data_IF_472897576832
#
_entry.id   IF_472897576832
#
_cell.length_a   1.000
_cell.length_b   1.000
_cell.length_c   1.000
_cell.angle_alpha   90.00
_cell.angle_beta   90.00
_cell.angle_gamma   90.00
#
_symmetry.space_group_name_H-M   'P 1'
#
loop_
_entity.id
_entity.type
_entity.pdbx_description
1 polymer ?
#
# COMPACT_ATOMS: atom_id res chain seq x y z
N UNK A 1 -38.93 49.96 37.40
CA UNK A 1 -37.82 49.90 36.70
C UNK A 1 -37.14 48.40 36.89
N UNK A 2 -37.17 48.26 35.07
CA UNK A 2 -36.74 46.71 35.00
C UNK A 2 -35.24 47.00 34.36
N UNK A 3 -34.14 46.55 34.67
CA UNK A 3 -33.10 46.56 34.01
C UNK A 3 -32.10 45.54 34.39
N UNK A 4 -32.19 44.10 33.64
CA UNK A 4 -31.48 42.98 33.67
C UNK A 4 -31.53 42.02 32.66
N UNK A 5 -31.33 42.83 30.82
CA UNK A 5 -30.46 41.62 29.98
C UNK A 5 -29.79 42.62 29.24
N UNK A 6 -28.61 42.56 29.62
CA UNK A 6 -27.41 42.77 28.82
C UNK A 6 -26.17 42.34 29.27
N UNK A 7 -25.96 40.71 29.18
CA UNK A 7 -24.43 40.06 29.08
C UNK A 7 -24.44 39.03 28.64
N UNK A 8 -24.74 38.84 27.71
CA UNK A 8 -24.53 37.21 26.71
C UNK A 8 -24.93 37.12 25.20
N UNK A 9 -23.68 38.05 24.58
CA UNK A 9 -23.70 38.40 23.03
C UNK A 9 -22.10 38.84 23.10
N UNK A 10 -21.06 38.04 23.48
CA UNK A 10 -20.01 38.45 22.87
C UNK A 10 -18.52 37.34 22.97
N UNK A 11 -18.90 35.94 23.76
CA UNK A 11 -17.92 34.93 23.74
C UNK A 11 -18.10 33.54 23.06
N UNK A 12 -19.14 33.77 21.60
CA UNK A 12 -19.39 32.51 21.17
C UNK A 12 -18.62 32.43 19.46
N UNK A 13 -18.46 33.80 18.98
CA UNK A 13 -17.29 34.21 17.58
C UNK A 13 -16.63 33.59 17.92
N UNK A 14 -15.31 33.58 18.75
CA UNK A 14 -14.16 33.70 18.96
C UNK A 14 -14.30 32.09 18.68
N UNK A 15 -14.34 31.26 19.36
CA UNK A 15 -14.52 29.68 19.27
C UNK A 15 -14.87 28.46 18.52
N UNK A 16 -16.07 29.26 17.52
CA UNK A 16 -16.59 28.73 16.54
C UNK A 16 -15.86 29.59 15.52
N UNK A 17 -15.32 30.44 15.52
CA UNK A 17 -13.82 30.60 14.09
C UNK A 17 -12.83 29.62 14.45
N UNK A 18 -12.07 29.86 15.32
CA UNK A 18 -11.30 28.99 15.32
C UNK A 18 -11.46 27.13 15.38
N UNK A 19 -12.85 26.35 16.13
CA UNK A 19 -13.08 25.66 15.62
C UNK A 19 -13.31 25.13 13.85
N UNK A 20 -13.59 26.02 13.26
CA UNK A 20 -13.90 26.10 11.75
C UNK A 20 -12.25 26.05 11.06
N UNK A 21 -11.35 26.73 11.34
CA UNK A 21 -10.13 27.01 11.18
C UNK A 21 -9.48 25.57 11.32
N UNK A 22 -9.57 25.17 12.47
CA UNK A 22 -9.19 23.46 12.60
C UNK A 22 -9.66 22.35 11.69
N UNK A 23 -11.03 22.77 11.51
CA UNK A 23 -11.53 21.49 10.68
C UNK A 23 -11.21 21.73 9.12
N UNK A 24 -10.73 22.58 8.66
CA UNK A 24 -10.43 22.88 7.49
C UNK A 24 -8.89 22.81 7.57
N UNK A 25 -8.05 22.53 8.16
CA UNK A 25 -6.44 22.14 8.21
C UNK A 25 -6.60 20.45 8.22
N UNK A 26 -7.56 19.94 8.68
CA UNK A 26 -7.57 18.29 8.44
C UNK A 26 -8.04 18.08 6.75
N UNK A 27 -8.03 18.93 5.74
CA UNK A 27 -8.61 18.29 4.31
C UNK A 27 -7.65 18.62 3.95
N UNK A 28 -6.12 19.21 4.13
CA UNK A 28 -5.16 18.61 3.26
C UNK A 28 -4.08 17.87 3.39
N UNK A 29 -4.36 16.68 3.45
CA UNK A 29 -3.50 15.76 2.82
C UNK A 29 -4.14 15.53 1.65
N UNK A 30 -3.56 14.50 0.73
CA UNK A 30 -3.86 14.09 -0.42
C UNK A 30 -4.74 12.65 0.19
N UNK A 31 -5.71 12.36 -0.51
CA UNK A 31 -6.61 10.96 -0.15
C UNK A 31 -5.99 9.90 -0.27
N UNK A 32 -6.18 9.06 0.82
CA UNK A 32 -5.16 7.89 0.35
C UNK A 32 -5.74 7.01 -1.33
N UNK A 33 -4.71 6.44 -1.64
CA UNK A 33 -5.16 5.86 -3.28
C UNK A 33 -5.88 4.77 -3.07
N UNK A 34 -6.18 4.41 -4.13
CA UNK A 34 -7.83 3.74 -4.20
C UNK A 34 -7.40 2.46 -3.45
N UNK A 35 -8.06 1.68 -2.96
CA UNK A 35 -7.76 0.54 -2.40
C UNK A 35 -7.83 -0.90 -3.76
N UNK A 36 -8.45 -0.37 -5.11
CA UNK A 36 -8.72 -1.24 -6.26
C UNK A 36 -7.25 -0.76 -6.63
N UNK A 37 -6.74 0.19 -6.85
CA UNK A 37 -5.57 0.38 -7.44
C UNK A 37 -4.28 0.86 -6.76
N UNK A 38 -4.15 0.48 -5.29
CA UNK A 38 -3.50 0.49 -4.13
C UNK A 38 -2.32 0.06 -5.31
N UNK A 39 -0.53 0.36 -5.09
CA UNK A 39 0.78 -0.36 -5.94
C UNK A 39 1.18 -1.55 -5.01
N UNK A 40 1.73 -2.27 -5.56
CA UNK A 40 1.97 -4.01 -4.94
C UNK A 40 3.98 -3.79 -4.61
N UNK A 41 4.25 -3.61 -3.73
CA UNK A 41 5.86 -3.22 -4.02
C UNK A 41 6.18 -4.72 -3.05
N UNK A 42 6.94 -6.00 -3.68
CA UNK A 42 7.90 -6.94 -3.59
C UNK A 42 9.01 -6.70 -2.85
N UNK A 43 9.76 -6.76 -2.08
CA UNK A 43 11.02 -6.80 -1.56
C UNK A 43 11.77 -7.72 -1.27
N UNK A 44 12.31 -8.69 -2.53
CA UNK A 44 13.13 -9.72 -2.25
C UNK A 44 14.43 -9.55 -1.60
N UNK A 45 15.04 -10.74 -0.70
CA UNK A 45 16.16 -10.53 -0.01
C UNK A 45 16.38 -9.60 0.81
N UNK A 46 15.31 -9.08 1.69
CA UNK A 46 15.49 -7.89 2.76
C UNK A 46 16.45 -8.79 3.99
N UNK A 47 17.24 -8.10 4.28
CA UNK A 47 18.24 -8.51 5.45
C UNK A 47 17.49 -8.93 6.87
N UNK A 48 16.77 -8.07 7.32
CA UNK A 48 15.83 -7.69 8.29
C UNK A 48 14.89 -8.54 9.14
N UNK A 49 13.86 -8.95 7.74
CA UNK A 49 12.89 -9.58 8.43
C UNK A 49 12.12 -10.51 7.18
N UNK A 50 13.03 -11.20 6.89
CA UNK A 50 12.43 -12.08 5.55
C UNK A 50 12.73 -11.94 4.08
N UNK A 51 12.64 -12.97 3.76
CA UNK A 51 13.73 -13.32 2.47
C UNK A 51 12.21 -12.49 1.12
N UNK A 52 11.21 -12.32 1.75
CA UNK A 52 10.25 -11.82 0.52
C UNK A 52 9.11 -10.93 1.43
N UNK A 53 8.93 -9.74 1.24
CA UNK A 53 8.02 -8.95 2.13
C UNK A 53 7.13 -8.11 0.47
N UNK A 54 6.32 -8.07 1.21
CA UNK A 54 5.15 -7.03 1.04
C UNK A 54 4.79 -6.00 1.02
N UNK A 55 4.65 -4.82 0.62
CA UNK A 55 4.48 -3.41 1.52
C UNK A 55 3.21 -3.80 1.98
N UNK A 56 1.60 -4.02 1.34
CA UNK A 56 0.71 -4.52 1.76
C UNK A 56 0.35 -5.75 2.10
N UNK A 57 -0.38 -6.69 3.30
CA UNK A 57 -0.63 -7.93 3.03
C UNK A 57 -2.49 -7.96 2.60
N UNK A 58 -2.50 -6.73 2.54
CA UNK A 58 -4.53 -6.76 1.60
C UNK A 58 -4.52 -5.55 0.89
N UNK A 59 -5.16 -5.66 -0.08
CA UNK A 59 -6.25 -5.26 -1.45
C UNK A 59 -7.23 -5.15 -1.22
N UNK A 60 -7.85 -4.22 -2.41
CA UNK A 60 -9.10 -4.68 -2.71
C UNK A 60 -9.13 -5.13 -3.94
N UNK A 61 -10.02 -5.78 -4.43
CA UNK A 61 -10.10 -6.79 -5.83
C UNK A 61 -9.98 -5.41 -7.33
N UNK A 62 -9.19 -5.41 -8.05
CA UNK A 62 -8.66 -4.80 -9.17
C UNK A 62 -7.60 -4.80 -10.23
N UNK A 63 -7.53 -3.17 -10.47
CA UNK A 63 -5.72 -3.31 -11.15
C UNK A 63 -4.61 -2.58 -10.48
N UNK A 64 -3.90 -2.93 -10.25
CA UNK A 64 -2.75 -2.72 -9.82
C UNK A 64 -1.24 -3.12 -10.60
N UNK A 65 -0.80 -2.22 -9.66
CA UNK A 65 0.80 -1.78 -10.40
C UNK A 65 1.66 -2.22 -9.43
N UNK A 66 2.46 -3.48 -9.79
CA UNK A 66 3.43 -4.79 -9.33
C UNK A 66 4.46 -4.27 -9.40
N UNK A 67 5.41 -3.79 -8.71
CA UNK A 67 6.75 -3.65 -8.63
C UNK A 67 7.63 -4.64 -7.67
N UNK A 68 9.12 -5.29 -8.63
CA UNK A 68 10.09 -6.00 -7.72
C UNK A 68 10.99 -5.63 -7.43
N UNK A 69 11.25 -5.43 -6.64
CA UNK A 69 12.78 -5.29 -5.73
C UNK A 69 13.78 -5.90 -5.04
N UNK A 70 15.14 -6.25 -5.35
CA UNK A 70 15.95 -7.02 -5.03
C UNK A 70 17.04 -6.74 -4.60
N UNK A 71 16.92 -7.19 -3.13
CA UNK A 71 18.02 -6.51 -2.57
C UNK A 71 19.65 -7.62 -2.15
N UNK A 72 20.64 -6.91 -2.62
CA UNK A 72 21.62 -7.60 -2.56
C UNK A 72 21.74 -9.24 -3.20
N UNK A 73 21.11 -9.64 -4.14
CA UNK A 73 20.76 -10.64 -5.01
C UNK A 73 20.01 -10.87 -5.43
N UNK A 74 19.98 -11.05 -6.88
CA UNK A 74 18.56 -11.39 -7.39
C UNK A 74 17.39 -12.41 -7.06
N UNK A 75 16.42 -12.30 -7.47
CA UNK A 75 15.30 -13.32 -7.39
C UNK A 75 14.42 -13.30 -8.45
N UNK A 76 13.57 -14.51 -8.82
CA UNK A 76 12.42 -14.44 -9.68
C UNK A 76 11.20 -14.80 -8.15
N UNK A 77 10.66 -13.73 -8.76
CA UNK A 77 8.74 -13.42 -7.95
C UNK A 77 7.73 -13.96 -8.61
N UNK A 78 6.95 -14.71 -8.18
CA UNK A 78 5.61 -14.87 -8.55
C UNK A 78 4.65 -14.78 -7.98
N UNK A 79 3.06 -14.27 -8.35
CA UNK A 79 2.20 -14.11 -7.61
C UNK A 79 1.46 -15.55 -7.93
N UNK A 80 0.84 -16.18 -6.66
CA UNK A 80 0.24 -17.49 -7.09
C UNK A 80 -1.69 -16.99 -6.67
N UNK A 81 -2.25 -17.82 -7.23
CA UNK A 81 -3.59 -17.66 -6.95
C UNK A 81 -3.91 -18.87 -5.21
N UNK A 82 -4.81 -18.96 -4.93
CA UNK A 82 -5.46 -20.30 -3.91
C UNK A 82 -5.09 -21.47 -4.58
N UNK A 83 -5.48 -21.51 -6.30
CA UNK A 83 -5.07 -23.07 -6.77
C UNK A 83 -3.61 -22.97 -6.71
N UNK A 84 -2.90 -22.29 -6.80
CA UNK A 84 -1.33 -22.26 -6.89
C UNK A 84 -0.70 -21.80 -8.55
N UNK A 85 -2.12 -21.37 -9.24
CA UNK A 85 -1.80 -20.72 -10.76
C UNK A 85 -0.92 -19.67 -10.11
N UNK A 86 0.12 -19.45 -11.21
CA UNK A 86 0.84 -18.01 -11.59
C UNK A 86 0.24 -17.24 -12.52
N UNK A 87 -0.04 -16.21 -11.59
CA UNK A 87 -1.22 -14.80 -12.26
C UNK A 87 -0.35 -13.97 -12.80
N UNK A 88 1.41 -13.72 -12.16
CA UNK A 88 2.37 -12.52 -12.42
C UNK A 88 3.39 -13.78 -11.99
N UNK A 89 4.58 -13.39 -12.91
CA UNK A 89 5.80 -13.73 -12.74
C UNK A 89 6.69 -12.26 -13.48
N UNK A 90 7.83 -12.07 -12.34
CA UNK A 90 8.95 -11.00 -12.95
C UNK A 90 9.58 -11.71 -14.43
N UNK A 91 9.79 -10.56 -15.27
CA UNK A 91 10.33 -11.03 -16.51
C UNK A 91 12.44 -10.99 -16.46
N UNK A 92 12.19 -10.32 -15.15
CA UNK A 92 14.11 -10.43 -15.16
C UNK A 92 14.31 -10.50 -13.50
N UNK A 93 15.03 -11.03 -13.07
CA UNK A 93 15.51 -11.29 -12.00
C UNK A 93 15.94 -10.09 -10.68
N UNK A 94 16.83 -9.03 -11.95
CA UNK A 94 17.84 -8.75 -11.53
C UNK A 94 17.99 -7.01 -10.64
N UNK A 95 18.67 -7.18 -10.00
CA UNK A 95 18.74 -5.51 -9.18
C UNK A 95 18.92 -4.76 -9.99
N UNK A 96 17.57 -3.46 -9.51
CA UNK A 96 18.12 -2.32 -10.46
C UNK A 96 18.97 -1.62 -9.77
N UNK A 97 19.45 -0.92 -10.87
CA UNK A 97 20.83 0.10 -10.73
C UNK A 97 19.94 0.80 -9.35
N UNK A 98 20.85 1.48 -8.13
CA UNK A 98 20.33 2.27 -6.85
C UNK A 98 19.76 3.64 -7.53
N UNK A 99 20.16 4.07 -8.64
CA UNK A 99 19.50 5.34 -9.29
C UNK A 99 18.28 4.93 -10.41
N UNK A 100 18.02 3.72 -10.65
CA UNK A 100 16.67 3.65 -11.68
C UNK A 100 15.40 2.89 -10.29
N UNK A 101 14.28 3.82 -10.52
CA UNK A 101 13.03 3.26 -10.43
C UNK A 101 12.52 1.44 -10.88
N UNK A 102 12.41 0.78 -9.48
CA UNK A 102 12.10 -0.65 -9.60
C UNK A 102 10.77 -0.76 -11.50
N UNK A 103 10.50 -1.67 -12.17
CA UNK A 103 9.95 -1.41 -13.51
C UNK A 103 8.71 -2.00 -12.63
N UNK A 104 7.64 -1.48 -12.50
CA UNK A 104 6.28 -2.08 -12.60
C UNK A 104 5.11 -2.15 -14.06
N UNK A 105 4.49 -3.53 -13.54
CA UNK A 105 3.87 -4.28 -14.13
C UNK A 105 2.25 -4.43 -13.36
N UNK A 106 1.74 -4.14 -14.79
CA UNK A 106 -0.05 -4.00 -14.46
C UNK A 106 -0.78 -5.80 -14.22
N UNK A 107 -1.00 -5.96 -12.98
CA UNK A 107 -1.97 -7.21 -12.74
C UNK A 107 -2.95 -6.92 -12.03
N UNK A 108 -4.05 -8.07 -13.24
CA UNK A 108 -5.33 -7.93 -12.39
C UNK A 108 -5.59 -9.04 -11.09
N UNK A 109 -5.83 -9.05 -10.27
CA UNK A 109 -6.30 -9.30 -9.01
C UNK A 109 -7.88 -9.33 -8.80
N UNK A 110 -8.43 -10.84 -8.50
CA UNK A 110 -9.86 -11.09 -8.27
C UNK A 110 -9.91 -11.49 -6.70
N UNK A 111 -11.00 -10.90 -6.47
CA UNK A 111 -11.36 -11.54 -4.87
C UNK A 111 -10.64 -13.16 -4.40
N UNK A 112 -10.43 -13.23 -3.46
CA UNK A 112 -9.46 -14.21 -2.88
C UNK A 112 -8.08 -14.42 -2.18
N UNK A 113 -7.06 -15.23 -2.12
CA UNK A 113 -6.03 -15.76 -0.92
C UNK A 113 -5.00 -16.01 -2.61
N UNK A 114 -4.02 -15.08 -2.51
CA UNK A 114 -2.51 -15.44 -3.27
C UNK A 114 -1.84 -15.36 -1.91
N UNK A 115 -0.07 -15.91 -3.11
CA UNK A 115 0.88 -15.95 -2.21
C UNK A 115 2.05 -15.71 -3.37
N UNK A 116 2.54 -14.70 -2.36
CA UNK A 116 3.94 -14.29 -3.44
C UNK A 116 4.79 -15.59 -3.12
N UNK A 117 5.74 -15.54 -3.93
CA UNK A 117 6.85 -16.80 -4.08
C UNK A 117 8.13 -16.08 -4.34
N UNK A 118 8.80 -15.72 -3.71
CA UNK A 118 10.56 -15.26 -4.11
C UNK A 118 11.40 -16.62 -4.11
N UNK A 119 11.90 -16.69 -5.49
CA UNK A 119 13.38 -17.96 -5.76
C UNK A 119 14.22 -17.10 -5.80
N UNK A 120 15.37 -17.66 -5.03
CA UNK A 120 16.37 -17.47 -5.30
C UNK A 120 17.34 -18.36 -5.20
N UNK A 121 18.56 -17.61 -6.31
CA UNK A 121 19.47 -18.47 -6.98
C UNK A 121 20.05 -19.87 -6.41
N UNK A 122 19.98 -19.92 -4.64
CA UNK A 122 20.98 -20.37 -3.77
C UNK A 122 19.52 -22.12 -3.94
N UNK A 123 18.24 -21.90 -4.64
CA UNK A 123 17.14 -22.66 -4.58
C UNK A 123 16.33 -22.44 -3.15
N UNK A 124 16.51 -21.62 -2.66
CA UNK A 124 15.51 -21.54 -1.00
C UNK A 124 14.73 -20.30 -1.83
N UNK A 125 13.76 -20.56 -0.97
CA UNK A 125 12.07 -19.82 -1.21
C UNK A 125 11.68 -19.05 -0.42
N UNK A 126 11.09 -17.81 -0.30
CA UNK A 126 10.28 -17.30 0.78
C UNK A 126 8.85 -16.96 0.11
N UNK A 127 7.88 -16.70 1.24
CA UNK A 127 6.74 -16.79 0.77
C UNK A 127 5.79 -15.70 1.82
N UNK A 128 4.92 -14.82 0.74
CA UNK A 128 4.15 -13.81 2.11
C UNK A 128 2.64 -14.10 1.37
N UNK A 129 1.89 -13.77 2.44
CA UNK A 129 0.68 -14.35 1.79
C UNK A 129 0.20 -12.47 1.65
N UNK A 130 -0.83 -12.41 0.27
CA UNK A 130 -1.38 -11.56 0.24
C UNK A 130 -3.14 -12.03 -0.24
N UNK A 131 -3.98 -10.90 0.96
CA UNK A 131 -5.29 -11.18 0.91
C UNK A 131 -5.96 -10.06 0.39
N UNK A 132 -7.02 -10.37 -1.37
CA UNK A 132 -7.79 -9.38 -2.06
C UNK A 132 -9.14 -9.49 -1.67
N UNK A 133 -9.43 -8.52 -0.95
CA UNK A 133 -11.48 -8.19 -1.03
C UNK A 133 -11.75 -7.73 -1.82
N UNK A 134 -13.28 -8.30 -1.92
CA UNK A 134 -14.30 -7.63 -2.34
C UNK A 134 -14.10 -5.56 -1.96
N UNK A 135 -14.40 -5.09 -3.48
CA UNK A 135 -14.54 -3.76 -3.45
C UNK A 135 -15.91 -2.86 -2.77
#
# INVERSE_FOLDING_TARGET
>A
MSTRRLALILFGGVLGVFLLVLLLMFSMGDPPPDPSTAPLEVVANSPDDGRCLLNREEVAAGMHEMSVITEGSDATVALRDETGQTVFQSEDPQVPPADEEPEAAAVELLEGQYTVVCQYPDGSTGETPLTVTAD
#
